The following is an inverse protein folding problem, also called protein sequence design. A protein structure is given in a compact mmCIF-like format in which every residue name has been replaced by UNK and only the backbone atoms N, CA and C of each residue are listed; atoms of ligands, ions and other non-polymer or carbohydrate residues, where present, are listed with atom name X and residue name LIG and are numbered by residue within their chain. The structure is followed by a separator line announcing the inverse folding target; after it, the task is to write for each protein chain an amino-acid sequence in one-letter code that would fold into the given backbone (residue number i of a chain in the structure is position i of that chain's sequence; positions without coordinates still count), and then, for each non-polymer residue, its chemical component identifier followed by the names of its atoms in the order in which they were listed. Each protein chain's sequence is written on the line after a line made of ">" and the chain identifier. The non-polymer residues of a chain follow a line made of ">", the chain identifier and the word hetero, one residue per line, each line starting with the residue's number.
data_IF_332761076787
#
_entry.id   IF_332761076787
#
_cell.length_a   1.000
_cell.length_b   1.000
_cell.length_c   1.000
_cell.angle_alpha   90.00
_cell.angle_beta   90.00
_cell.angle_gamma   90.00
#
_symmetry.space_group_name_H-M   'P 1'
#
loop_
_entity.id
_entity.type
_entity.pdbx_description
1 polymer ?
#
# COMPACT_ATOMS: atom_id res chain seq x y z
N UNK A 1 -32.71 -41.90 -12.36
CA UNK A 1 -30.93 -41.16 -11.91
C UNK A 1 -31.28 -39.65 -12.61
N UNK A 2 -31.36 -39.15 -10.99
CA UNK A 2 -31.44 -37.18 -11.23
C UNK A 2 -30.62 -36.48 -10.96
N UNK A 3 -30.04 -36.13 -11.92
CA UNK A 3 -28.72 -35.09 -11.73
C UNK A 3 -28.98 -34.16 -11.15
N UNK A 4 -28.98 -33.62 -10.12
CA UNK A 4 -29.22 -32.66 -9.28
C UNK A 4 -27.46 -31.75 -9.26
N UNK A 5 -27.53 -31.23 -10.47
CA UNK A 5 -27.09 -30.21 -10.34
C UNK A 5 -27.05 -28.85 -9.84
N UNK A 6 -26.63 -29.03 -7.82
CA UNK A 6 -26.76 -27.91 -7.52
C UNK A 6 -25.67 -27.04 -7.38
N UNK A 7 -25.34 -26.05 -8.69
CA UNK A 7 -24.69 -24.41 -8.42
C UNK A 7 -25.23 -23.77 -7.15
N UNK A 8 -24.93 -23.91 -5.93
CA UNK A 8 -25.57 -22.78 -5.35
C UNK A 8 -24.91 -21.68 -5.41
N UNK A 9 -25.61 -20.82 -5.66
CA UNK A 9 -25.34 -19.11 -6.07
C UNK A 9 -25.19 -18.81 -4.52
N UNK A 10 -23.56 -18.80 -4.65
CA UNK A 10 -23.22 -17.62 -3.17
C UNK A 10 -23.49 -16.69 -3.11
N UNK A 11 -23.68 -15.95 -1.47
CA UNK A 11 -24.07 -14.71 -1.52
C UNK A 11 -23.16 -13.90 -1.53
N UNK A 12 -22.80 -12.32 -1.98
CA UNK A 12 -21.98 -11.47 -2.25
C UNK A 12 -21.15 -11.22 -1.26
N UNK A 13 -21.84 -11.32 -0.22
CA UNK A 13 -20.60 -11.17 1.63
C UNK A 13 -19.81 -12.34 1.33
N UNK A 14 -20.52 -13.77 1.34
CA UNK A 14 -19.30 -15.14 1.26
C UNK A 14 -18.49 -14.96 -0.09
N UNK A 15 -18.65 -14.29 -1.17
CA UNK A 15 -17.53 -14.00 -2.10
C UNK A 15 -16.87 -13.11 -1.84
N UNK A 16 -17.05 -11.88 -1.10
CA UNK A 16 -16.37 -10.99 -0.46
C UNK A 16 -15.12 -11.72 -0.05
N UNK A 17 -15.92 -12.36 1.17
CA UNK A 17 -14.51 -13.20 2.38
C UNK A 17 -13.97 -14.42 1.67
N UNK A 18 -14.42 -14.80 0.94
CA UNK A 18 -13.38 -16.12 0.19
C UNK A 18 -12.40 -15.49 -0.80
N UNK A 19 -12.95 -14.17 -1.38
CA UNK A 19 -11.15 -13.41 -1.86
C UNK A 19 -10.69 -12.79 -1.55
N UNK A 20 -10.92 -12.25 -0.04
CA UNK A 20 -10.27 -11.80 0.90
C UNK A 20 -8.92 -12.94 1.27
N UNK A 21 -9.96 -14.16 1.75
CA UNK A 21 -9.00 -15.20 2.24
C UNK A 21 -8.18 -15.33 1.01
N UNK A 22 -8.32 -16.04 0.02
CA UNK A 22 -7.20 -15.93 -0.81
C UNK A 22 -6.18 -14.80 -0.84
N UNK A 23 -6.75 -13.70 -1.18
CA UNK A 23 -5.63 -12.35 -0.92
C UNK A 23 -4.78 -13.12 0.26
N UNK A 24 -5.17 -12.94 1.39
CA UNK A 24 -4.25 -13.06 2.70
C UNK A 24 -3.44 -14.43 2.37
N UNK A 25 -3.78 -15.53 2.03
CA UNK A 25 -3.09 -16.41 1.18
C UNK A 25 -1.27 -16.58 0.62
N UNK A 26 -2.24 -15.44 -0.70
CA UNK A 26 -1.23 -14.96 -1.74
C UNK A 26 -0.06 -14.24 -0.69
N UNK A 27 -0.96 -13.25 0.14
CA UNK A 27 0.46 -12.87 0.47
C UNK A 27 0.67 -13.67 1.78
N UNK A 28 0.40 -14.62 2.35
CA UNK A 28 1.48 -15.05 3.65
C UNK A 28 2.32 -16.07 2.98
N UNK A 29 2.01 -16.54 1.76
CA UNK A 29 2.90 -17.46 0.57
C UNK A 29 3.86 -16.73 0.28
N UNK A 30 3.90 -15.98 -0.57
CA UNK A 30 4.64 -15.06 -1.15
C UNK A 30 5.98 -14.44 -0.90
N UNK A 31 7.00 -14.63 -1.03
CA UNK A 31 8.38 -14.36 -0.72
C UNK A 31 9.05 -12.96 -1.06
N UNK A 32 8.46 -12.93 -2.39
CA UNK A 32 9.32 -12.09 -3.98
C UNK A 32 8.07 -11.64 -4.51
N UNK A 33 8.39 -10.72 -5.42
CA UNK A 33 7.82 -9.82 -6.91
C UNK A 33 7.52 -10.92 -7.42
N UNK A 34 5.97 -11.00 -8.31
CA UNK A 34 6.62 -11.53 -9.39
C UNK A 34 6.81 -10.75 -11.32
N UNK A 35 7.61 -12.21 -11.57
CA UNK A 35 7.85 -11.01 -12.29
C UNK A 35 6.63 -10.74 -13.65
N UNK A 36 7.01 -9.64 -14.74
CA UNK A 36 5.31 -9.47 -15.69
C UNK A 36 6.05 -8.66 -16.64
N UNK A 37 5.84 -9.23 -17.85
CA UNK A 37 6.76 -9.07 -19.11
C UNK A 37 6.08 -7.80 -19.62
N UNK A 38 4.27 -7.72 -19.75
CA UNK A 38 3.71 -6.83 -20.12
C UNK A 38 3.76 -5.68 -19.96
N UNK A 39 3.82 -4.29 -20.30
CA UNK A 39 4.06 -3.33 -20.37
C UNK A 39 3.06 -3.09 -19.63
N UNK A 40 3.46 -1.85 -18.90
CA UNK A 40 2.47 -0.91 -17.85
C UNK A 40 1.75 0.28 -18.93
N UNK A 41 0.40 0.14 -19.07
CA UNK A 41 -0.39 1.11 -19.65
C UNK A 41 -0.88 2.29 -18.84
N UNK A 42 -0.53 3.43 -18.80
CA UNK A 42 -0.76 4.77 -18.15
C UNK A 42 -1.71 5.52 -18.74
N UNK A 43 -2.44 6.17 -18.44
CA UNK A 43 -3.77 6.70 -18.73
C UNK A 43 -3.34 8.36 -17.49
N UNK A 44 -3.43 8.77 -18.17
CA UNK A 44 -2.70 10.23 -17.42
C UNK A 44 -3.64 11.44 -17.25
N UNK A 45 -4.38 11.96 -16.42
CA UNK A 45 -5.62 13.14 -16.34
C UNK A 45 -5.05 14.30 -17.40
N UNK A 46 -3.67 14.72 -17.66
CA UNK A 46 -3.42 15.38 -18.44
C UNK A 46 -2.51 14.68 -19.43
N UNK A 47 -2.93 14.71 -20.80
CA UNK A 47 -2.29 13.93 -21.92
C UNK A 47 -1.21 14.65 -22.44
N UNK A 48 -0.80 15.90 -22.35
CA UNK A 48 0.42 16.79 -22.49
C UNK A 48 1.40 16.41 -21.39
N UNK A 49 1.16 16.26 -20.52
CA UNK A 49 2.02 15.79 -19.42
C UNK A 49 2.90 14.89 -20.14
N UNK A 50 4.36 14.89 -19.86
CA UNK A 50 5.39 13.69 -19.79
C UNK A 50 5.13 12.51 -18.90
N UNK A 51 5.47 11.74 -19.40
CA UNK A 51 5.69 9.88 -18.79
C UNK A 51 6.96 10.18 -17.83
N UNK A 52 6.48 10.02 -16.84
CA UNK A 52 7.50 10.28 -15.48
C UNK A 52 8.03 8.60 -15.45
N UNK A 53 9.05 7.87 -15.70
CA UNK A 53 9.24 6.24 -15.24
C UNK A 53 10.38 6.32 -14.68
N UNK A 54 10.77 6.13 -13.84
CA UNK A 54 11.86 5.88 -12.81
C UNK A 54 12.47 4.41 -12.88
N UNK A 55 13.71 4.26 -12.70
CA UNK A 55 14.61 3.35 -12.53
C UNK A 55 15.13 2.83 -11.41
N UNK A 56 15.55 3.51 -10.53
CA UNK A 56 16.06 3.97 -8.70
C UNK A 56 14.85 4.57 -7.96
N UNK A 57 15.39 4.17 -6.99
CA UNK A 57 14.34 5.00 -5.84
C UNK A 57 14.97 6.28 -5.22
N UNK A 58 16.49 6.23 -5.52
CA UNK A 58 17.55 7.39 -5.63
C UNK A 58 16.80 8.71 -6.52
N UNK A 59 16.20 8.70 -7.40
CA UNK A 59 15.71 9.54 -8.68
C UNK A 59 14.11 10.09 -7.91
N UNK A 60 13.69 9.37 -7.11
CA UNK A 60 12.52 9.68 -6.44
C UNK A 60 12.97 10.76 -5.15
N UNK A 61 14.00 11.15 -4.81
CA UNK A 61 14.11 12.13 -3.96
C UNK A 61 13.56 12.02 -2.75
N UNK A 62 13.78 10.14 -2.10
CA UNK A 62 13.20 10.20 -1.03
C UNK A 62 14.16 10.83 0.66
N UNK A 63 13.24 11.05 1.54
CA UNK A 63 13.71 11.15 2.44
C UNK A 63 14.72 10.34 3.43
N UNK A 64 16.03 10.58 3.68
CA UNK A 64 16.88 9.65 3.57
C UNK A 64 16.70 8.22 4.46
N UNK A 65 15.81 9.15 5.74
CA UNK A 65 15.43 7.90 6.79
C UNK A 65 14.22 6.92 5.60
N UNK A 66 13.44 7.32 4.94
CA UNK A 66 12.33 6.58 3.94
C UNK A 66 13.15 5.48 3.19
N UNK A 67 14.17 6.21 2.39
CA UNK A 67 15.44 5.05 1.77
C UNK A 67 16.39 4.21 2.55
N UNK A 68 16.71 4.71 3.76
CA UNK A 68 17.28 3.54 4.41
C UNK A 68 16.12 2.18 4.34
N UNK A 69 14.92 2.58 4.74
CA UNK A 69 13.67 1.76 5.51
C UNK A 69 13.63 0.81 3.87
N UNK A 70 13.39 1.47 2.50
CA UNK A 70 13.40 0.35 1.30
C UNK A 70 14.31 -0.55 1.07
N UNK A 71 15.54 0.03 1.61
CA UNK A 71 16.68 -0.80 1.46
C UNK A 71 17.03 -1.69 2.16
N UNK A 72 16.65 -1.71 3.83
CA UNK A 72 16.67 -2.84 4.68
C UNK A 72 15.13 -3.79 4.39
N UNK A 73 14.57 -3.59 3.87
CA UNK A 73 13.50 -4.23 3.61
C UNK A 73 14.04 -5.34 2.21
N UNK A 74 15.11 -4.73 1.45
CA UNK A 74 15.93 -5.77 0.16
C UNK A 74 15.68 -5.14 -0.74
N UNK A 75 14.56 -3.77 -0.72
CA UNK A 75 14.05 -3.99 -2.41
C UNK A 75 15.19 -2.88 -3.03
N UNK A 76 15.85 -3.50 -4.09
CA UNK A 76 17.36 -2.69 -4.38
C UNK A 76 16.93 -1.96 -5.70
N UNK A 77 15.73 -2.47 -6.63
CA UNK A 77 15.05 -1.00 -7.80
C UNK A 77 13.07 -0.96 -7.62
N UNK A 78 12.72 -0.25 -8.20
CA UNK A 78 11.17 -0.18 -8.04
C UNK A 78 10.62 -1.32 -9.39
N UNK A 79 9.78 -1.81 -8.59
CA UNK A 79 8.95 -3.23 -9.96
C UNK A 79 8.34 -2.40 -10.45
N UNK A 80 8.15 -2.77 -11.50
CA UNK A 80 7.88 -2.22 -13.09
C UNK A 80 6.23 -1.47 -12.97
N UNK A 81 5.40 -1.12 -11.90
CA UNK A 81 4.07 -1.12 -11.77
C UNK A 81 4.70 0.60 -10.81
N UNK A 82 5.52 0.45 -9.29
CA UNK A 82 6.19 1.06 -8.68
C UNK A 82 7.00 2.18 -10.01
N UNK A 83 7.30 1.73 -10.85
CA UNK A 83 8.43 2.82 -12.20
C UNK A 83 7.53 3.67 -12.66
N UNK A 84 6.44 3.76 -12.58
CA UNK A 84 4.99 4.69 -13.04
C UNK A 84 4.39 4.98 -12.00
N UNK A 85 4.48 4.59 -11.22
CA UNK A 85 3.08 4.57 -9.86
C UNK A 85 3.91 5.47 -8.87
N UNK A 86 5.28 5.55 -8.57
CA UNK A 86 6.04 6.38 -7.32
C UNK A 86 5.91 7.67 -7.98
N UNK A 87 6.59 8.11 -9.33
CA UNK A 87 6.77 9.70 -10.17
C UNK A 87 5.22 9.97 -9.83
N UNK A 88 4.10 9.37 -10.41
CA UNK A 88 2.57 9.91 -10.16
C UNK A 88 2.32 10.13 -8.40
N UNK A 89 2.89 9.69 -7.64
CA UNK A 89 2.59 9.48 -6.39
C UNK A 89 3.02 10.39 -5.56
N UNK A 90 4.26 10.70 -5.69
CA UNK A 90 5.11 11.17 -5.54
C UNK A 90 5.70 13.04 -6.16
N UNK A 91 4.60 13.30 -6.91
CA UNK A 91 4.43 14.57 -7.95
C UNK A 91 4.42 16.01 -6.88
N UNK A 92 4.71 16.66 -7.20
CA UNK A 92 4.51 18.04 -6.73
C UNK A 92 3.69 19.02 -7.70
N UNK A 93 2.40 19.53 -7.31
CA UNK A 93 1.10 18.51 -6.55
C UNK A 93 1.20 17.51 -6.46
N UNK A 94 0.60 16.71 -5.56
CA UNK A 94 0.15 14.81 -5.80
C UNK A 94 -0.76 14.98 -6.40
N UNK A 95 -0.74 13.86 -7.44
CA UNK A 95 -1.47 13.31 -8.19
C UNK A 95 -2.16 12.13 -7.11
N UNK A 96 -3.91 11.67 -7.82
CA UNK A 96 -4.35 10.87 -7.61
C UNK A 96 -4.13 9.79 -8.40
N UNK A 97 -4.42 8.29 -7.89
CA UNK A 97 -3.70 7.31 -8.66
C UNK A 97 -5.23 6.14 -8.77
N UNK A 98 -5.20 5.68 -10.00
CA UNK A 98 -5.81 4.54 -9.89
C UNK A 98 -4.97 3.40 -10.49
N UNK A 99 -4.64 2.11 -10.09
CA UNK A 99 -3.43 1.42 -9.97
C UNK A 99 -4.25 0.20 -10.15
N UNK A 100 -3.98 -0.70 -11.39
CA UNK A 100 -4.24 -2.12 -11.57
C UNK A 100 -3.31 -2.91 -11.43
N UNK A 101 -3.25 -4.06 -10.95
CA UNK A 101 -1.82 -5.24 -11.24
C UNK A 101 -2.17 -6.22 -10.59
N UNK A 102 -2.01 -7.35 -10.89
CA UNK A 102 -2.10 -8.65 -10.67
C UNK A 102 -1.34 -8.55 -9.04
N UNK A 103 -1.65 -9.03 -7.71
CA UNK A 103 -1.44 -9.55 -6.28
C UNK A 103 0.54 -9.75 -6.93
N UNK A 104 1.01 -9.47 -5.86
CA UNK A 104 2.95 -9.44 -5.50
C UNK A 104 3.45 -8.59 -6.61
N UNK A 105 3.22 -7.92 -6.98
CA UNK A 105 3.86 -6.59 -7.86
C UNK A 105 4.34 -5.58 -7.13
N UNK A 106 3.78 -5.61 -6.23
CA UNK A 106 5.09 -4.40 -5.29
C UNK A 106 4.08 -3.02 -4.76
N UNK A 107 1.90 -3.40 -5.08
CA UNK A 107 1.35 -2.02 -4.85
C UNK A 107 1.15 -1.56 -3.49
N UNK A 108 1.46 -2.69 -2.70
CA UNK A 108 1.86 -2.52 -1.13
C UNK A 108 2.51 -1.24 -0.67
N UNK A 109 3.69 -1.64 -1.61
CA UNK A 109 5.28 -0.93 -0.83
C UNK A 109 4.74 0.15 -1.67
N UNK A 110 4.15 0.47 -2.95
CA UNK A 110 3.99 1.69 -3.76
C UNK A 110 3.37 2.40 -2.66
N UNK A 111 2.27 2.44 -2.13
CA UNK A 111 1.34 3.36 -1.13
C UNK A 111 2.07 3.86 0.04
N UNK A 112 2.47 2.63 0.36
CA UNK A 112 3.11 2.70 1.37
C UNK A 112 4.56 4.08 1.75
N UNK A 113 5.20 3.30 0.68
CA UNK A 113 6.21 4.51 0.65
C UNK A 113 5.62 6.13 0.31
N UNK A 114 4.85 5.85 -0.44
CA UNK A 114 4.08 7.76 -0.79
C UNK A 114 3.30 7.73 0.24
N UNK A 115 3.08 7.32 1.34
CA UNK A 115 2.11 7.49 2.82
C UNK A 115 3.33 8.39 3.21
N UNK A 116 4.31 6.92 3.88
CA UNK A 116 5.75 7.91 4.49
C UNK A 116 6.45 8.35 4.22
N UNK A 117 6.21 9.52 2.92
CA UNK A 117 6.87 10.60 2.32
C UNK A 117 6.20 11.62 2.71
N UNK A 118 5.60 11.35 3.27
CA UNK A 118 4.47 12.79 3.46
C UNK A 118 4.04 12.97 4.94
N UNK A 119 4.04 11.89 5.85
CA UNK A 119 4.17 11.94 7.10
C UNK A 119 4.87 12.88 7.87
N UNK A 120 4.54 13.51 8.60
CA UNK A 120 5.19 14.55 9.36
C UNK A 120 5.73 14.50 11.01
N UNK A 121 6.26 13.34 11.31
CA UNK A 121 6.24 12.77 12.80
C UNK A 121 6.09 13.53 13.81
N UNK A 122 6.54 14.79 13.59
CA UNK A 122 6.35 15.77 14.84
C UNK A 122 4.98 16.08 14.58
N UNK A 123 3.98 16.25 14.05
CA UNK A 123 2.31 16.25 13.95
C UNK A 123 1.79 15.13 14.71
N UNK A 124 1.45 15.10 15.77
CA UNK A 124 0.78 14.26 16.91
C UNK A 124 -0.45 13.59 16.55
N UNK A 125 -1.06 13.57 15.27
CA UNK A 125 -2.26 13.19 14.79
C UNK A 125 -2.52 12.73 13.37
N UNK A 126 -3.47 11.78 13.09
CA UNK A 126 -3.60 11.05 11.81
C UNK A 126 -3.38 11.81 10.72
N UNK A 127 -2.20 11.26 9.87
CA UNK A 127 -2.16 11.98 8.41
C UNK A 127 -2.51 11.52 7.42
N UNK A 128 -2.28 10.54 7.42
CA UNK A 128 -2.66 9.39 6.43
C UNK A 128 -3.35 7.95 6.90
N UNK A 129 -4.30 7.93 6.05
CA UNK A 129 -5.42 6.69 6.31
C UNK A 129 -5.62 5.72 4.71
N UNK A 130 -5.41 4.49 5.53
CA UNK A 130 -5.63 2.86 4.50
C UNK A 130 -6.10 2.25 5.35
N UNK A 131 -7.52 1.93 4.09
CA UNK A 131 -8.40 1.30 4.19
C UNK A 131 -8.29 -0.08 4.10
N UNK A 132 -8.41 -1.16 4.60
CA UNK A 132 -8.13 -2.21 4.69
C UNK A 132 -9.63 -3.33 4.27
N UNK A 133 -9.88 -4.51 3.22
CA UNK A 133 -10.91 -4.75 3.00
C UNK A 133 -11.42 -5.90 4.56
N UNK A 134 -10.11 -6.28 5.31
CA UNK A 134 -10.35 -7.27 6.65
C UNK A 134 -9.11 -6.95 7.36
N UNK A 135 -9.52 -7.14 8.65
CA UNK A 135 -8.62 -6.96 9.90
C UNK A 135 -6.92 -7.93 9.85
N UNK A 136 -6.96 -8.86 9.14
CA UNK A 136 -5.93 -9.39 8.81
C UNK A 136 -5.13 -8.61 7.75
N UNK A 137 -5.68 -8.13 6.60
CA UNK A 137 -5.13 -7.50 5.36
C UNK A 137 -4.61 -5.77 5.91
N UNK A 138 -5.25 -5.84 7.01
CA UNK A 138 -4.77 -4.66 7.74
C UNK A 138 -3.84 -4.74 9.02
N UNK A 139 -3.34 -5.66 9.36
CA UNK A 139 -2.54 -6.05 10.25
C UNK A 139 -0.99 -6.30 9.37
N UNK A 140 -1.33 -7.31 8.23
CA UNK A 140 -0.32 -6.94 7.11
C UNK A 140 -0.14 -5.76 6.66
N UNK A 141 -0.52 -5.17 6.33
CA UNK A 141 -0.16 -3.90 5.65
C UNK A 141 0.41 -3.11 6.73
N UNK A 142 0.15 -3.03 7.85
CA UNK A 142 0.81 -1.90 8.89
C UNK A 142 1.91 -3.14 9.37
N UNK A 143 2.60 -4.07 9.07
CA UNK A 143 3.70 -4.50 9.56
C UNK A 143 4.22 -4.00 8.16
N UNK A 144 4.37 -3.68 6.99
CA UNK A 144 5.25 -3.18 5.61
C UNK A 144 5.26 -1.52 6.37
N UNK A 145 4.30 -0.78 7.30
CA UNK A 145 4.50 0.24 7.04
C UNK A 145 5.66 0.39 8.29
N UNK A 146 5.35 -0.11 9.43
CA UNK A 146 6.55 -0.33 10.11
C UNK A 146 7.75 -0.91 10.27
N UNK A 147 7.76 -1.65 9.23
CA UNK A 147 8.92 -2.63 8.81
C UNK A 147 9.97 -0.95 7.50
N UNK A 148 8.70 -0.56 6.50
CA UNK A 148 9.61 0.62 5.56
C UNK A 148 9.81 1.88 6.54
N UNK A 149 9.09 2.50 7.82
CA UNK A 149 9.15 3.45 8.29
C UNK A 149 9.91 3.48 9.60
N UNK A 150 10.71 2.33 9.77
CA UNK A 150 11.21 2.10 10.95
C UNK A 150 12.86 3.06 11.52
N UNK A 151 13.20 3.31 10.43
CA UNK A 151 14.07 5.14 10.60
C UNK A 151 13.80 5.83 10.85
N UNK A 152 12.03 6.03 10.91
CA UNK A 152 11.16 7.49 11.43
C UNK A 152 11.17 7.43 12.86
N UNK A 153 12.43 7.90 13.44
CA UNK A 153 12.19 8.44 14.95
C UNK A 153 10.87 8.91 15.58
N UNK A 154 9.68 8.21 16.16
CA UNK A 154 8.35 8.68 16.56
C UNK A 154 7.79 8.47 15.94
N UNK A 155 7.52 7.97 14.45
CA UNK A 155 6.55 7.72 13.79
C UNK A 155 5.74 6.12 14.59
N UNK A 156 4.38 6.62 14.41
CA UNK A 156 3.43 5.64 14.85
C UNK A 156 2.33 5.37 14.25
N UNK A 157 1.79 3.86 14.22
CA UNK A 157 0.81 3.18 13.62
C UNK A 157 -0.41 3.06 14.30
N UNK A 158 -1.68 3.64 14.25
CA UNK A 158 -2.92 3.45 14.57
C UNK A 158 -4.10 2.37 13.96
N UNK A 159 -4.25 1.63 14.50
CA UNK A 159 -5.25 0.60 14.06
C UNK A 159 -6.62 0.79 14.29
N UNK A 160 -7.54 1.11 13.19
CA UNK A 160 -8.69 1.43 13.64
C UNK A 160 -9.81 0.19 12.83
N UNK A 161 -9.59 -0.63 13.78
CA UNK A 161 -10.28 -2.10 13.59
C UNK A 161 -11.09 -2.89 14.58
N UNK A 162 -11.89 -3.67 14.54
CA UNK A 162 -12.73 -4.49 15.84
C UNK A 162 -12.03 -4.36 16.70
N UNK A 163 -12.26 -4.88 17.77
CA UNK A 163 -11.80 -4.60 19.27
C UNK A 163 -10.50 -4.08 19.41
N UNK A 164 -10.19 -2.64 18.90
CA UNK A 164 -9.43 -1.74 19.14
C UNK A 164 -9.68 -1.28 20.54
N UNK A 165 -8.53 -1.25 21.69
CA UNK A 165 -9.14 -0.34 22.89
C UNK A 165 -8.78 1.05 22.44
N UNK A 166 -8.85 2.21 21.79
CA UNK A 166 -8.52 3.45 21.99
C UNK A 166 -8.69 3.97 23.27
N UNK A 167 -7.43 4.22 23.78
CA UNK A 167 -7.00 4.70 24.75
C UNK A 167 -7.21 6.00 24.25
N UNK A 168 -8.71 6.85 24.95
CA UNK A 168 -9.03 8.40 25.14
C UNK A 168 -8.15 9.20 25.60
N UNK A 169 -6.65 9.48 25.31
CA UNK A 169 -5.91 10.46 26.07
C UNK A 169 -6.24 11.86 25.29
N UNK A 170 -6.99 12.38 26.26
CA UNK A 170 -7.74 13.63 26.29
C UNK A 170 -6.91 14.19 25.54
N UNK A 171 -6.93 14.93 24.01
CA UNK A 171 -6.80 16.37 23.69
C UNK A 171 -6.60 17.19 24.23
N UNK A 172 -5.48 17.62 24.56
CA UNK A 172 -5.75 18.91 25.01
C UNK A 172 -6.00 19.84 23.85
N UNK A 173 -7.20 20.83 24.57
CA UNK A 173 -7.35 21.77 23.12
C UNK A 173 -6.37 22.63 22.76
N UNK A 174 -5.89 23.00 21.75
CA UNK A 174 -4.85 23.92 20.42
C UNK A 174 -5.66 24.90 21.65
N UNK A 175 -4.89 25.93 21.90
CA UNK A 175 -5.31 27.03 21.90
C UNK A 175 -5.62 28.25 20.89
#
# INVERSE_FOLDING_TARGET
>A
VIKTNATAEKTDEEEKEDRAAQSLLNKLIRSNLVDNTNQVEVLQRDPNSPLYSVKSFEELRLKPQLLQGVYAMGFNRPSKIQENALPMMLAEPPQNLIAQSQSGTGKTAAFVLAMLSRVEPAERYPQCLCLSPTYELALQTGKVIEQMGRFHPELKLAYAVRGNKCEYKGARPRP
#
